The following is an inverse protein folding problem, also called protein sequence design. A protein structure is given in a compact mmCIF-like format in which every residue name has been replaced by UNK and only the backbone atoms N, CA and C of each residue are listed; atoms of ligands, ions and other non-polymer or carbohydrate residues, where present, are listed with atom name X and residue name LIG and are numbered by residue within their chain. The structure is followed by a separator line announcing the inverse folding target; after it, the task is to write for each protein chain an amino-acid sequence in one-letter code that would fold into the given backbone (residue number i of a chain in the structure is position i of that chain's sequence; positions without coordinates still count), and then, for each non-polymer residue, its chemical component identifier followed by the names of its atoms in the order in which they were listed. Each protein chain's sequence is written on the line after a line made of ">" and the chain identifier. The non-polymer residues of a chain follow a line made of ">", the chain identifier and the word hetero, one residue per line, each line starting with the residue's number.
data_IF_413855534635
#
_entry.id   IF_413855534635
#
_cell.length_a   1.000
_cell.length_b   1.000
_cell.length_c   1.000
_cell.angle_alpha   90.00
_cell.angle_beta   90.00
_cell.angle_gamma   90.00
#
_symmetry.space_group_name_H-M   'P 1'
#
loop_
_entity.id
_entity.type
_entity.pdbx_description
1 polymer ?
#
# COMPACT_ATOMS: atom_id res chain seq x y z
N UNK A 1 7.24 20.30 -10.04
CA UNK A 1 5.55 20.78 -9.52
C UNK A 1 4.81 19.98 -10.33
N UNK A 2 3.35 19.29 -9.85
CA UNK A 2 2.77 18.68 -10.86
C UNK A 2 2.05 19.94 -11.40
N UNK A 3 1.31 19.64 -12.06
CA UNK A 3 -0.72 20.22 -12.68
C UNK A 3 -1.52 20.47 -11.35
N UNK A 4 -2.60 21.28 -11.21
CA UNK A 4 -3.73 21.72 -10.73
C UNK A 4 -4.18 19.98 -11.42
N UNK A 5 -4.60 19.78 -12.72
CA UNK A 5 -5.21 18.15 -12.54
C UNK A 5 -4.90 16.85 -11.94
N UNK A 6 -3.41 17.01 -11.87
CA UNK A 6 -2.65 16.23 -11.30
C UNK A 6 -2.94 15.74 -9.74
N UNK A 7 -3.27 17.44 -8.71
CA UNK A 7 -3.48 17.37 -8.17
C UNK A 7 -5.25 16.99 -7.80
N UNK A 8 -5.63 17.17 -8.34
CA UNK A 8 -6.98 17.15 -8.40
C UNK A 8 -7.13 15.76 -8.19
N UNK A 9 -6.45 15.19 -9.55
CA UNK A 9 -6.76 13.39 -9.66
C UNK A 9 -6.51 12.47 -8.24
N UNK A 10 -5.32 13.01 -7.97
CA UNK A 10 -4.37 12.38 -6.58
C UNK A 10 -5.51 12.76 -5.16
N UNK A 11 -6.01 13.87 -5.42
CA UNK A 11 -7.00 14.02 -4.45
C UNK A 11 -8.30 13.24 -4.45
N UNK A 12 -8.82 12.85 -5.33
CA UNK A 12 -10.62 12.27 -5.55
C UNK A 12 -9.82 10.57 -4.95
N UNK A 13 -8.48 10.30 -5.82
CA UNK A 13 -8.25 9.43 -5.39
C UNK A 13 -7.87 8.66 -3.94
N UNK A 14 -7.10 9.44 -3.39
CA UNK A 14 -7.12 9.61 -1.60
C UNK A 14 -8.56 9.47 -1.08
N UNK A 15 -9.54 10.24 -1.28
CA UNK A 15 -10.58 10.62 -0.78
C UNK A 15 -11.56 9.30 -0.91
N UNK A 16 -11.88 8.54 -2.43
CA UNK A 16 -12.13 7.63 -2.63
C UNK A 16 -11.88 6.82 -1.84
N UNK A 17 -10.50 6.05 -1.68
CA UNK A 17 -10.08 4.76 -0.87
C UNK A 17 -10.08 5.30 0.53
N UNK A 18 -10.45 6.33 1.18
CA UNK A 18 -10.53 6.95 2.50
C UNK A 18 -12.25 6.37 3.18
N UNK A 19 -13.14 7.28 1.95
CA UNK A 19 -14.60 6.59 2.22
C UNK A 19 -14.60 5.05 1.96
N UNK A 20 -13.96 4.25 1.26
CA UNK A 20 -14.26 2.75 1.16
C UNK A 20 -13.69 2.30 2.78
N UNK A 21 -12.56 2.72 2.93
CA UNK A 21 -11.77 2.30 4.48
C UNK A 21 -12.50 2.44 5.49
N UNK A 22 -13.28 3.41 5.14
CA UNK A 22 -14.34 3.72 6.83
C UNK A 22 -15.46 3.23 7.00
N UNK A 23 -16.01 2.61 5.55
CA UNK A 23 -17.02 1.77 4.61
C UNK A 23 -16.85 0.57 5.12
N UNK A 24 -15.62 -0.14 4.65
CA UNK A 24 -15.28 -1.97 5.16
C UNK A 24 -14.91 -1.91 6.42
N UNK A 25 -14.31 -1.05 7.46
CA UNK A 25 -13.33 -1.52 8.27
C UNK A 25 -12.55 -2.43 8.12
N UNK A 26 -11.80 -2.95 6.48
CA UNK A 26 -10.75 -3.84 6.48
C UNK A 26 -10.04 -3.12 6.56
N UNK A 27 -8.67 -3.85 7.05
CA UNK A 27 -7.22 -3.26 6.91
C UNK A 27 -6.68 -2.98 5.76
N UNK A 28 -6.86 -4.16 4.68
CA UNK A 28 -6.46 -3.76 3.26
C UNK A 28 -6.90 -2.48 2.51
N UNK A 29 -8.04 -2.22 3.17
CA UNK A 29 -8.98 -1.18 2.43
C UNK A 29 -8.00 0.24 3.13
N UNK A 30 -7.89 0.07 4.66
CA UNK A 30 -7.32 1.21 5.28
C UNK A 30 -5.74 1.10 4.57
N UNK A 31 -4.67 0.24 4.54
CA UNK A 31 -3.67 0.58 3.87
C UNK A 31 -3.90 0.87 2.29
N UNK A 32 -4.67 0.65 1.80
CA UNK A 32 -4.98 1.42 0.66
C UNK A 32 -5.38 3.05 0.38
N UNK A 33 -5.81 3.23 1.19
CA UNK A 33 -6.28 4.64 1.83
C UNK A 33 -5.10 5.40 2.25
N UNK A 34 -4.16 5.13 3.16
CA UNK A 34 -2.70 5.33 3.61
C UNK A 34 -1.96 5.61 2.26
N UNK A 35 -1.77 4.47 1.41
CA UNK A 35 -0.53 4.45 0.04
C UNK A 35 -1.30 5.94 -0.68
N UNK A 36 -2.03 6.10 -1.13
CA UNK A 36 -3.06 6.88 -1.85
C UNK A 36 -2.71 8.05 -1.00
N UNK A 37 -3.34 8.26 0.37
CA UNK A 37 -2.30 9.59 1.20
C UNK A 37 -1.06 10.35 0.74
N UNK A 38 0.01 9.09 0.43
CA UNK A 38 1.28 9.44 0.66
C UNK A 38 1.17 9.40 -0.83
N UNK A 39 0.91 8.64 -1.87
CA UNK A 39 0.81 9.65 -3.32
C UNK A 39 0.16 10.87 -3.72
N UNK A 40 -0.70 11.26 -3.10
CA UNK A 40 -1.14 12.83 -3.32
C UNK A 40 -0.41 13.74 -2.35
N UNK A 41 0.55 13.38 -1.37
CA UNK A 41 1.71 13.71 -0.43
C UNK A 41 2.32 14.46 -1.23
N UNK A 42 3.31 13.41 -2.25
CA UNK A 42 4.30 13.30 -3.41
C UNK A 42 3.99 14.19 -4.74
N UNK A 43 3.22 14.42 -4.44
CA UNK A 43 2.49 15.69 -6.13
C UNK A 43 3.13 17.11 -5.28
N UNK A 44 3.19 17.42 -3.85
CA UNK A 44 3.86 18.74 -3.80
C UNK A 44 5.01 18.75 -3.29
N UNK A 45 5.48 17.53 -2.78
CA UNK A 45 6.89 17.59 -2.61
C UNK A 45 7.83 17.57 -3.98
N UNK A 46 9.09 18.20 -3.87
CA UNK A 46 10.01 17.81 -4.72
C UNK A 46 10.30 16.22 -4.57
N UNK A 47 11.18 16.13 -5.80
CA UNK A 47 11.56 14.65 -5.53
C UNK A 47 12.63 14.02 -4.52
N UNK A 48 13.65 14.68 -4.21
CA UNK A 48 14.54 14.37 -3.25
C UNK A 48 13.54 14.15 -1.75
N UNK A 49 12.19 14.54 -1.33
CA UNK A 49 11.61 14.75 -0.22
C UNK A 49 10.40 13.83 -0.58
N UNK A 50 10.17 13.50 -1.74
CA UNK A 50 9.26 12.46 -1.83
C UNK A 50 9.25 11.24 -0.38
N UNK A 51 7.96 10.85 -0.10
CA UNK A 51 7.55 10.05 0.81
C UNK A 51 7.58 8.53 -0.26
N UNK A 52 8.34 7.73 0.60
CA UNK A 52 8.05 6.39 0.13
C UNK A 52 6.58 5.70 -0.51
N UNK A 53 5.69 6.06 -1.73
CA UNK A 53 5.02 5.80 -1.80
C UNK A 53 4.11 3.89 -1.52
N UNK A 54 5.46 3.23 -1.18
CA UNK A 54 5.12 2.01 -0.93
C UNK A 54 6.60 1.26 -0.53
N UNK A 55 6.43 0.59 0.45
CA UNK A 55 7.71 -0.37 0.94
C UNK A 55 7.09 -1.28 -0.08
N UNK A 56 7.63 -1.85 -1.47
CA UNK A 56 7.40 -3.07 -2.24
C UNK A 56 8.06 -3.83 -0.90
N UNK A 57 7.72 -4.77 -1.21
CA UNK A 57 8.16 -6.27 -0.19
C UNK A 57 9.32 -6.08 -0.19
N UNK A 58 10.14 -5.52 0.79
CA UNK A 58 12.39 -5.41 0.65
C UNK A 58 12.32 -6.37 1.19
N UNK A 59 12.46 -7.68 0.14
CA UNK A 59 13.28 -8.37 0.12
C UNK A 59 13.96 -9.71 1.33
N UNK A 60 13.05 -8.99 2.66
CA UNK A 60 12.95 -9.68 3.74
C UNK A 60 12.30 -10.80 4.30
N UNK A 61 10.92 -10.83 3.64
CA UNK A 61 9.81 -12.16 3.43
C UNK A 61 10.99 -13.11 3.46
N UNK A 62 11.70 -14.02 4.04
CA UNK A 62 12.38 -15.22 4.23
C UNK A 62 11.03 -16.31 3.71
N UNK A 63 10.85 -16.27 2.32
CA UNK A 63 10.17 -18.16 2.00
C UNK A 63 11.04 -19.22 2.56
N UNK A 64 10.34 -18.79 4.07
CA UNK A 64 10.45 -20.60 4.77
C UNK A 64 10.43 -21.88 3.95
N UNK A 65 11.19 -22.56 3.44
CA UNK A 65 10.66 -23.84 2.61
C UNK A 65 10.01 -24.31 3.50
N UNK A 66 8.59 -24.87 2.73
CA UNK A 66 8.27 -25.39 3.78
C UNK A 66 8.67 -27.23 3.47
N UNK A 67 9.51 -27.01 4.19
CA UNK A 67 10.27 -29.20 4.38
C UNK A 67 9.54 -29.87 4.44
N UNK A 68 8.46 -30.56 4.32
CA UNK A 68 7.78 -31.72 4.25
C UNK A 68 7.21 -32.27 5.84
N UNK A 69 6.01 -31.84 5.63
CA UNK A 69 4.87 -32.61 6.53
C UNK A 69 5.74 -34.30 6.33
N UNK A 70 6.10 -34.95 7.48
CA UNK A 70 6.60 -36.14 7.50
C UNK A 70 4.86 -36.91 7.07
N UNK A 71 4.90 -37.87 6.14
CA UNK A 71 3.82 -38.65 5.95
C UNK A 71 4.24 -39.34 7.37
N UNK A 72 2.60 -39.40 7.60
CA UNK A 72 2.23 -40.18 8.84
C UNK A 72 2.48 -41.53 8.65
N UNK A 73 3.51 -42.26 9.09
CA UNK A 73 3.90 -43.55 9.46
C UNK A 73 2.51 -44.14 10.36
N UNK A 74 1.41 -45.01 9.38
CA UNK A 74 0.72 -45.89 10.10
C UNK A 74 1.17 -47.47 9.87
N UNK A 75 1.62 -47.69 11.20
CA UNK A 75 1.44 -49.06 11.07
C UNK A 75 1.05 -49.56 13.01
#
# INVERSE_FOLDING_TARGET
>A
MATFEEQMAAWEEYRQAKIKADQSGDFLDARTAADAWVSFLNVYLDDDHKLPAHRGTSGNVALFPVHKTRAADVR
#
